data_IF_813696567703
#
_entry.id   IF_813696567703
#
_cell.length_a   1.000
_cell.length_b   1.000
_cell.length_c   1.000
_cell.angle_alpha   90.00
_cell.angle_beta   90.00
_cell.angle_gamma   90.00
#
_symmetry.space_group_name_H-M   'P 1'
#
loop_
_entity.id
_entity.type
_entity.pdbx_description
1 polymer ?
#
# COMPACT_ATOMS: atom_id res chain seq x y z
N UNK A 1 -23.70 -37.42 -34.04
CA UNK A 1 -23.56 -35.90 -33.39
C UNK A 1 -22.62 -35.97 -31.85
N UNK A 2 -21.39 -35.74 -32.14
CA UNK A 2 -20.55 -35.76 -31.27
C UNK A 2 -20.50 -34.51 -30.72
N UNK A 3 -21.27 -33.87 -29.98
CA UNK A 3 -20.14 -32.35 -29.34
C UNK A 3 -19.06 -32.50 -28.61
N UNK A 4 -17.96 -32.50 -29.32
CA UNK A 4 -16.29 -32.23 -28.29
C UNK A 4 -16.66 -30.66 -27.47
N UNK A 5 -17.34 -31.03 -25.91
CA UNK A 5 -17.19 -29.52 -25.15
C UNK A 5 -15.47 -29.68 -25.63
N UNK A 6 -15.15 -28.71 -26.03
CA UNK A 6 -13.42 -28.41 -26.13
C UNK A 6 -13.54 -27.07 -24.39
N UNK A 7 -12.52 -28.11 -23.51
CA UNK A 7 -12.31 -27.31 -22.36
C UNK A 7 -11.81 -25.92 -23.19
N UNK A 8 -12.76 -25.10 -22.31
CA UNK A 8 -12.44 -23.13 -23.02
C UNK A 8 -10.90 -22.57 -22.29
N UNK A 9 -9.65 -23.23 -22.79
CA UNK A 9 -8.43 -22.95 -22.60
C UNK A 9 -8.54 -21.32 -22.88
N UNK A 10 -8.25 -20.46 -21.53
CA UNK A 10 -8.26 -19.26 -21.65
C UNK A 10 -7.08 -18.75 -22.48
N UNK A 11 -7.66 -17.93 -23.24
CA UNK A 11 -6.86 -17.27 -24.20
C UNK A 11 -5.64 -16.51 -23.64
N UNK A 12 -4.75 -16.37 -23.95
CA UNK A 12 -3.47 -15.74 -23.60
C UNK A 12 -3.45 -14.07 -23.20
N UNK A 13 -4.38 -13.76 -23.73
CA UNK A 13 -4.64 -12.11 -23.60
C UNK A 13 -5.88 -12.11 -22.03
N UNK A 14 -6.41 -13.03 -22.14
CA UNK A 14 -7.70 -13.40 -20.14
C UNK A 14 -6.37 -13.41 -19.78
N UNK A 15 -5.85 -12.04 -19.11
CA UNK A 15 -5.20 -11.64 -17.80
C UNK A 15 -6.04 -11.95 -16.76
N UNK A 16 -5.70 -13.39 -16.56
CA UNK A 16 -6.48 -14.43 -15.30
C UNK A 16 -5.76 -13.38 -14.09
N UNK A 17 -6.26 -12.42 -12.93
CA UNK A 17 -5.77 -12.05 -11.86
C UNK A 17 -4.74 -12.57 -11.34
N UNK A 18 -3.48 -12.51 -11.14
CA UNK A 18 -2.45 -13.34 -10.67
C UNK A 18 -2.29 -14.28 -9.39
N UNK A 19 -4.21 -14.52 -8.78
CA UNK A 19 -3.83 -14.85 -7.25
C UNK A 19 -4.34 -13.55 -6.27
N UNK A 20 -5.04 -13.48 -5.21
CA UNK A 20 -5.02 -12.02 -4.48
C UNK A 20 -3.64 -12.18 -3.86
N UNK A 21 -3.15 -10.77 -3.92
CA UNK A 21 -1.81 -10.02 -3.39
C UNK A 21 -2.22 -9.82 -1.72
N UNK A 22 -1.42 -10.35 -0.71
CA UNK A 22 -0.69 -9.73 -0.17
C UNK A 22 -0.56 -8.38 0.20
N UNK A 23 -1.67 -7.28 0.58
CA UNK A 23 -1.53 -5.60 0.57
C UNK A 23 -0.94 -5.18 2.09
N UNK A 24 -0.11 -4.56 1.75
CA UNK A 24 0.08 -3.94 3.47
C UNK A 24 -0.80 -2.58 3.60
N UNK A 25 -1.40 -2.65 5.03
CA UNK A 25 -2.53 -1.71 5.53
C UNK A 25 -1.63 -1.04 6.88
N UNK A 26 -2.76 -0.08 7.41
CA UNK A 26 -2.26 0.43 8.88
C UNK A 26 -3.83 0.05 9.14
N UNK A 27 -3.65 -0.37 10.42
CA UNK A 27 -4.77 -0.27 11.03
C UNK A 27 -5.17 1.03 11.71
N UNK A 28 -6.01 1.72 11.33
CA UNK A 28 -6.91 2.86 11.75
C UNK A 28 -8.05 2.36 12.61
N UNK A 29 -8.38 3.44 13.78
CA UNK A 29 -8.89 3.14 14.96
C UNK A 29 -10.61 2.19 14.36
N UNK A 30 -11.21 2.67 13.66
CA UNK A 30 -12.39 1.51 12.94
C UNK A 30 -12.20 1.21 11.77
N UNK A 31 -11.11 1.63 11.31
CA UNK A 31 -10.68 1.43 9.36
C UNK A 31 -9.34 0.80 9.47
N UNK A 32 -9.56 0.06 8.26
CA UNK A 32 -8.31 -0.62 7.88
C UNK A 32 -8.06 0.56 6.42
N UNK A 33 -6.82 0.82 6.42
CA UNK A 33 -6.38 1.91 5.38
C UNK A 33 -4.98 1.09 4.43
N UNK A 34 -5.46 0.58 3.19
CA UNK A 34 -4.50 0.35 2.40
C UNK A 34 -3.03 1.37 2.11
N UNK A 35 -1.98 1.05 2.28
CA UNK A 35 -0.39 1.70 2.44
C UNK A 35 -0.12 2.03 0.98
N UNK A 36 -0.55 3.38 0.63
CA UNK A 36 0.38 4.18 -0.49
C UNK A 36 1.86 4.35 -0.54
N UNK A 37 2.74 3.77 -1.41
CA UNK A 37 4.08 4.47 -1.71
C UNK A 37 4.44 4.76 -2.28
N UNK A 38 6.13 5.45 -2.39
CA UNK A 38 6.75 5.63 -3.72
C UNK A 38 7.58 4.90 -4.09
N UNK A 39 7.68 5.30 -5.95
CA UNK A 39 8.80 4.88 -5.91
C UNK A 39 9.85 5.80 -6.31
N UNK A 40 11.46 5.16 -6.31
CA UNK A 40 12.47 5.99 -6.24
C UNK A 40 12.51 7.49 -6.88
N UNK A 41 11.76 7.99 -8.02
CA UNK A 41 11.61 8.71 -9.06
C UNK A 41 10.44 9.69 -8.13
N UNK A 42 9.74 9.42 -7.05
CA UNK A 42 8.56 9.98 -6.05
C UNK A 42 7.68 9.82 -6.71
N UNK A 43 7.08 9.05 -7.97
CA UNK A 43 6.00 8.78 -7.94
C UNK A 43 4.67 7.57 -6.81
N UNK A 44 3.64 7.78 -6.69
CA UNK A 44 2.55 7.19 -6.35
C UNK A 44 2.23 6.13 -6.47
N UNK A 45 2.89 4.87 -5.90
CA UNK A 45 2.60 3.42 -5.90
C UNK A 45 1.61 2.85 -5.12
N UNK A 46 0.56 1.73 -5.41
CA UNK A 46 0.07 0.73 -5.06
C UNK A 46 1.35 -0.93 -4.95
N UNK A 47 1.50 -0.78 -3.55
CA UNK A 47 2.29 -2.52 -3.51
C UNK A 47 1.72 -3.99 -3.07
N UNK A 48 1.82 -4.53 -3.71
CA UNK A 48 0.88 -5.96 -3.27
C UNK A 48 2.09 -7.03 -3.55
N UNK A 49 2.08 -8.14 -2.69
CA UNK A 49 3.32 -9.09 -2.02
C UNK A 49 2.73 -10.51 -2.58
N UNK A 50 3.54 -11.57 -3.53
CA UNK A 50 2.66 -12.76 -3.89
C UNK A 50 2.70 -13.75 -2.17
N UNK A 51 3.66 -13.32 -1.55
CA UNK A 51 3.67 -13.93 -0.35
C UNK A 51 3.48 -13.24 0.76
N UNK A 52 3.55 -13.94 2.19
CA UNK A 52 3.66 -13.17 3.22
C UNK A 52 4.99 -13.16 3.94
N UNK A 53 5.70 -14.24 3.48
CA UNK A 53 7.07 -14.16 3.53
C UNK A 53 7.91 -13.12 3.28
N UNK A 54 7.52 -12.49 1.92
CA UNK A 54 8.29 -11.61 1.17
C UNK A 54 7.83 -10.40 1.55
N UNK A 55 6.66 -9.74 2.17
CA UNK A 55 6.11 -8.99 2.71
C UNK A 55 6.31 -8.82 4.09
N UNK A 56 6.84 -9.68 4.79
CA UNK A 56 7.40 -9.43 5.82
C UNK A 56 8.83 -9.20 6.07
N UNK A 57 9.72 -9.96 4.74
CA UNK A 57 10.85 -9.76 4.54
C UNK A 57 11.53 -8.17 4.10
N UNK A 58 10.03 -7.35 3.85
CA UNK A 58 10.32 -6.40 3.25
C UNK A 58 10.12 -4.99 4.01
N UNK A 59 8.72 -5.49 4.87
CA UNK A 59 8.49 -4.38 5.81
C UNK A 59 8.13 -4.74 6.94
N UNK A 60 9.01 -6.02 7.38
CA UNK A 60 9.02 -6.58 8.69
C UNK A 60 7.69 -7.17 9.23
N UNK A 61 7.65 -8.12 9.95
CA UNK A 61 7.04 -9.32 10.48
C UNK A 61 6.34 -8.52 11.22
N UNK A 62 5.46 -7.49 11.57
CA UNK A 62 5.11 -6.53 12.64
C UNK A 62 4.18 -5.83 11.62
N UNK A 63 4.09 -5.97 10.38
CA UNK A 63 3.41 -5.22 9.18
C UNK A 63 2.05 -6.09 9.46
N UNK A 64 1.11 -5.39 9.50
CA UNK A 64 -0.57 -5.60 9.24
C UNK A 64 -0.46 -5.81 7.41
N UNK A 65 -1.56 -6.66 7.12
CA UNK A 65 -1.92 -7.18 6.08
C UNK A 65 -2.97 -7.60 5.52
N UNK A 66 -3.54 -7.14 4.33
CA UNK A 66 -5.08 -7.88 3.78
C UNK A 66 -4.68 -9.08 2.52
N UNK A 67 -5.90 -9.64 2.08
CA UNK A 67 -5.65 -9.96 0.43
C UNK A 67 -6.28 -9.50 -0.05
N UNK A 68 -5.92 -9.03 -1.01
CA UNK A 68 -7.07 -8.01 -1.99
C UNK A 68 -6.57 -8.81 -3.65
N UNK A 69 -7.60 -9.14 -4.95
CA UNK A 69 -7.68 -9.06 -6.08
C UNK A 69 -6.15 -7.81 -6.40
N UNK A 70 -5.66 -8.00 -7.84
CA UNK A 70 -4.89 -6.86 -8.14
C UNK A 70 -6.30 -6.08 -8.55
N UNK A 71 -7.32 -6.56 -9.50
CA UNK A 71 -8.27 -6.06 -9.80
C UNK A 71 -8.73 -4.72 -9.01
N UNK A 72 -9.28 -5.43 -7.85
CA UNK A 72 -10.02 -4.53 -6.67
C UNK A 72 -8.67 -3.48 -6.05
N UNK A 73 -7.88 -3.78 -5.75
CA UNK A 73 -6.80 -2.86 -5.66
C UNK A 73 -6.87 -1.99 -6.47
N UNK A 74 -6.54 -2.03 -7.90
CA UNK A 74 -6.31 -1.17 -9.14
C UNK A 74 -7.43 -0.32 -8.54
N UNK A 75 -8.94 -0.60 -8.23
CA UNK A 75 -10.52 0.04 -8.68
C UNK A 75 -10.08 1.03 -7.39
N UNK A 76 -9.64 0.75 -6.32
CA UNK A 76 -9.47 1.31 -4.97
C UNK A 76 -8.57 2.80 -4.73
N UNK A 77 -7.24 2.60 -5.96
CA UNK A 77 -6.46 3.42 -6.32
C UNK A 77 -6.78 4.37 -7.21
N UNK A 78 -7.32 4.08 -8.57
CA UNK A 78 -8.10 5.15 -9.22
C UNK A 78 -8.59 6.01 -9.09
N UNK A 79 -9.80 6.16 -8.15
CA UNK A 79 -9.87 7.82 -7.74
C UNK A 79 -9.21 8.20 -6.72
N UNK A 80 -7.66 7.93 -6.37
CA UNK A 80 -6.36 8.36 -5.81
C UNK A 80 -5.76 9.09 -6.69
N UNK A 81 -5.88 8.78 -7.80
CA UNK A 81 -5.14 9.28 -9.71
C UNK A 81 -3.51 8.36 -9.32
N UNK A 82 -3.80 7.02 -8.86
CA UNK A 82 -2.77 5.94 -8.54
C UNK A 82 -2.79 4.79 -9.43
N UNK A 83 -1.87 4.92 -10.76
CA UNK A 83 -2.05 3.88 -11.73
C UNK A 83 -1.27 2.59 -11.99
N UNK A 84 -0.25 3.12 -11.11
CA UNK A 84 0.72 1.71 -10.82
C UNK A 84 1.38 1.20 -9.12
N UNK A 85 0.59 -0.48 -9.64
CA UNK A 85 0.82 -1.08 -8.99
C UNK A 85 2.41 -2.17 -9.18
N UNK A 86 3.08 -2.46 -8.02
CA UNK A 86 4.00 -2.48 -7.84
C UNK A 86 4.04 -3.92 -7.14
N UNK A 87 4.45 -5.08 -7.61
CA UNK A 87 4.71 -6.56 -6.97
C UNK A 87 5.78 -6.71 -6.76
N UNK A 88 6.04 -7.73 -5.45
CA UNK A 88 7.12 -7.67 -4.55
C UNK A 88 8.32 -6.97 -4.60
N UNK A 89 8.30 -5.69 -3.96
CA UNK A 89 9.33 -4.27 -4.11
C UNK A 89 10.38 -5.01 -3.50
N UNK A 90 11.40 -5.21 -4.39
CA UNK A 90 13.11 -4.57 -3.51
C UNK A 90 13.15 -3.92 -2.79
N UNK A 91 12.99 -2.99 -1.34
CA UNK A 91 13.73 -2.11 -0.82
C UNK A 91 14.98 -1.70 -0.21
N UNK A 92 15.41 -0.69 -1.67
CA UNK A 92 17.15 -0.82 -1.64
C UNK A 92 17.47 -0.16 -0.03
N UNK A 93 17.02 0.87 0.78
CA UNK A 93 16.97 1.77 1.71
C UNK A 93 16.49 0.85 3.09
N UNK A 94 17.66 1.05 4.21
CA UNK A 94 17.28 0.37 5.44
C UNK A 94 15.91 0.87 5.82
N UNK A 95 15.12 -0.01 6.76
CA UNK A 95 14.08 0.17 6.81
C UNK A 95 14.27 1.21 8.42
N UNK A 96 13.37 2.47 8.45
CA UNK A 96 13.53 3.48 9.08
C UNK A 96 12.97 3.15 10.61
N UNK A 97 14.30 2.69 11.85
CA UNK A 97 13.70 2.51 12.98
C UNK A 97 12.97 3.47 13.32
N UNK A 98 11.33 3.44 14.00
CA UNK A 98 10.70 4.15 14.94
C UNK A 98 11.86 4.75 16.43
N UNK A 99 12.91 6.07 15.81
CA UNK A 99 12.74 6.71 16.75
C UNK A 99 12.02 7.24 17.21
N UNK A 100 12.75 7.44 18.61
CA UNK A 100 11.66 8.21 19.82
C UNK A 100 10.91 9.78 19.14
N UNK A 101 9.56 9.62 19.46
CA UNK A 101 9.08 10.66 18.60
C UNK A 101 9.74 12.11 19.06
N UNK A 102 10.53 12.63 18.08
CA UNK A 102 11.00 14.32 18.40
C UNK A 102 9.65 14.97 18.81
N UNK A 103 9.79 15.41 20.13
CA UNK A 103 9.14 16.56 20.37
C UNK A 103 9.19 17.68 19.91
N UNK A 104 7.72 18.27 19.04
CA UNK A 104 7.80 19.54 18.49
C UNK A 104 8.20 20.25 19.01
N UNK A 105 8.70 21.47 19.19
CA UNK A 105 8.26 22.60 20.11
C UNK A 105 7.40 23.23 20.47
N UNK A 106 6.56 23.24 21.53
CA UNK A 106 5.30 23.70 21.58
C UNK A 106 5.19 25.44 21.22
N UNK A 107 4.52 25.84 20.55
CA UNK A 107 4.40 27.30 20.37
C UNK A 107 4.24 28.33 21.28
N UNK A 108 5.51 29.05 21.95
CA UNK A 108 4.90 29.56 23.17
C UNK A 108 3.85 30.83 23.03
N UNK A 109 3.23 31.26 24.30
CA UNK A 109 2.64 31.82 23.63
C UNK A 109 3.57 33.58 23.82
N UNK A 110 3.00 34.21 22.73
CA UNK A 110 3.48 35.33 22.87
C UNK A 110 2.62 36.36 23.85
N UNK A 111 3.10 36.64 24.84
CA UNK A 111 2.31 37.81 25.56
C UNK A 111 1.67 39.12 24.50
N UNK A 112 0.59 39.01 23.87
CA UNK A 112 0.18 39.99 23.92
C UNK A 112 0.06 41.56 24.56
N UNK A 113 1.09 42.48 24.67
CA UNK A 113 0.94 43.54 25.34
C UNK A 113 -0.42 44.37 24.84
N UNK A 114 -1.21 44.20 26.28
CA UNK A 114 -2.26 45.14 26.38
C UNK A 114 -2.10 46.63 26.77
N UNK A 115 -2.02 47.66 25.83
CA UNK A 115 -1.51 48.60 26.04
C UNK A 115 -3.07 49.54 25.96
N UNK A 116 -3.50 49.88 26.21
CA UNK A 116 -4.78 50.93 26.54
C UNK A 116 -4.39 51.96 27.77
N UNK A 117 -4.27 53.11 27.21
CA UNK A 117 -4.21 54.42 28.13
C UNK A 117 -4.21 55.36 26.78
#
# INVERSE_FOLDING_TARGET
MCLFQYDDDPEPEEQVPAGPLYVPVRPGGAEVVVRLFRTPLGARTIVGFTGPDRLAATLGVQQPWIRLSESALRAMAEPLGVSLLTVDPTFTAPAVAAGPPVAAPLPQASPIAARIA
#
